data_IF_873593006618
#
_entry.id   IF_873593006618
#
_cell.length_a   1.000
_cell.length_b   1.000
_cell.length_c   1.000
_cell.angle_alpha   90.00
_cell.angle_beta   90.00
_cell.angle_gamma   90.00
#
_symmetry.space_group_name_H-M   'P 1'
#
loop_
_entity.id
_entity.type
_entity.pdbx_description
1 polymer ?
#
# COMPACT_ATOMS: atom_id res chain seq x y z
N UNK A 1 -15.01 -6.32 -29.72
CA UNK A 1 -13.62 -5.47 -29.88
C UNK A 1 -13.10 -5.92 -28.71
N UNK A 2 -11.94 -6.27 -28.81
CA UNK A 2 -11.13 -6.73 -27.38
C UNK A 2 -9.81 -5.86 -27.62
N UNK A 3 -10.29 -4.95 -26.74
CA UNK A 3 -8.74 -3.93 -26.50
C UNK A 3 -7.99 -4.81 -25.99
N UNK A 4 -7.24 -4.90 -26.63
CA UNK A 4 -5.48 -5.81 -26.08
C UNK A 4 -4.99 -4.76 -25.48
N UNK A 5 -5.24 -4.94 -24.36
CA UNK A 5 -3.97 -3.78 -23.22
C UNK A 5 -2.58 -4.42 -23.39
N UNK A 6 -2.08 -3.97 -24.24
CA UNK A 6 -0.62 -3.92 -24.54
C UNK A 6 -0.07 -3.58 -23.14
N UNK A 7 0.51 -4.64 -22.70
CA UNK A 7 1.75 -4.88 -21.38
C UNK A 7 1.95 -3.33 -21.54
N UNK A 8 1.88 -2.79 -20.62
CA UNK A 8 2.33 -1.37 -20.17
C UNK A 8 3.86 -1.88 -19.50
N UNK A 9 4.86 -1.32 -19.91
CA UNK A 9 6.11 -1.17 -19.47
C UNK A 9 6.07 -0.59 -17.90
N UNK A 10 5.05 0.09 -16.94
CA UNK A 10 4.86 0.30 -15.89
C UNK A 10 4.43 -0.93 -15.00
N UNK A 11 3.86 -1.80 -15.89
CA UNK A 11 3.82 -2.91 -15.03
C UNK A 11 5.06 -4.90 -14.61
N UNK A 12 5.55 -4.45 -15.72
CA UNK A 12 7.19 -5.40 -15.43
C UNK A 12 7.48 -5.00 -14.13
N UNK A 13 8.16 -6.01 -13.85
CA UNK A 13 8.67 -6.10 -12.64
C UNK A 13 10.26 -5.30 -12.40
N UNK A 14 10.14 -4.84 -11.37
CA UNK A 14 11.38 -3.63 -11.00
C UNK A 14 12.58 -4.14 -10.45
N UNK A 15 13.93 -3.45 -10.72
CA UNK A 15 15.22 -4.19 -10.63
C UNK A 15 15.50 -4.19 -9.05
N UNK A 16 15.74 -5.21 -8.18
CA UNK A 16 15.98 -5.15 -6.95
C UNK A 16 16.70 -3.79 -6.77
N UNK A 17 17.15 -3.83 -5.50
CA UNK A 17 17.44 -2.41 -4.70
C UNK A 17 16.85 -0.91 -5.60
N UNK A 18 15.80 -1.03 -6.17
CA UNK A 18 15.15 0.05 -6.57
C UNK A 18 13.38 -0.15 -5.51
N UNK A 19 13.21 0.87 -5.13
CA UNK A 19 12.21 2.00 -4.32
C UNK A 19 11.27 0.71 -4.66
N UNK A 20 9.95 0.54 -6.01
CA UNK A 20 9.73 -0.07 -6.01
C UNK A 20 9.85 -1.41 -6.22
N UNK A 21 11.30 -2.27 -6.56
CA UNK A 21 11.70 -3.48 -6.25
C UNK A 21 11.25 -4.31 -4.58
N UNK A 22 12.17 -2.99 -3.90
CA UNK A 22 11.94 -3.19 -2.25
C UNK A 22 10.32 -3.24 -1.81
N UNK A 23 9.56 -2.71 -2.13
CA UNK A 23 8.02 -2.91 -1.95
C UNK A 23 7.45 -4.28 -2.26
N UNK A 24 7.97 -4.44 -3.91
CA UNK A 24 7.73 -5.95 -4.51
C UNK A 24 8.22 -7.34 -3.66
N UNK A 25 9.54 -7.15 -3.47
CA UNK A 25 10.34 -7.57 -2.42
C UNK A 25 9.52 -8.21 -1.05
N UNK A 26 9.19 -7.27 -0.38
CA UNK A 26 8.39 -6.82 0.55
C UNK A 26 7.44 -7.73 1.15
N UNK A 27 6.27 -7.08 -0.32
CA UNK A 27 5.15 -7.68 -0.62
C UNK A 27 5.42 -9.25 -0.46
N UNK A 28 6.06 -9.93 -1.53
CA UNK A 28 6.46 -11.25 -1.52
C UNK A 28 7.13 -12.05 0.05
N UNK A 29 7.64 -11.44 0.54
CA UNK A 29 7.70 -12.14 2.20
C UNK A 29 7.04 -12.33 2.64
N UNK A 30 6.27 -11.21 3.19
CA UNK A 30 4.91 -11.25 3.39
C UNK A 30 3.91 -12.16 3.22
N UNK A 31 3.54 -12.60 1.78
CA UNK A 31 2.71 -13.18 0.97
C UNK A 31 3.21 -14.93 1.80
N UNK A 32 4.22 -15.25 2.19
CA UNK A 32 4.36 -16.30 2.78
C UNK A 32 3.67 -16.83 4.16
N UNK A 33 3.23 -15.61 5.07
CA UNK A 33 2.14 -15.63 5.65
C UNK A 33 0.79 -15.98 5.32
N UNK A 34 -0.58 -17.20 5.19
CA UNK A 34 -1.10 -17.45 5.17
C UNK A 34 -2.46 -16.37 5.37
N UNK A 35 -2.33 -15.59 6.09
CA UNK A 35 -3.41 -14.60 6.32
C UNK A 35 -3.20 -13.13 5.83
N UNK A 36 -2.13 -13.08 5.13
CA UNK A 36 -2.21 -11.65 3.98
C UNK A 36 -3.13 -12.16 2.78
N UNK A 37 -3.55 -11.14 2.49
CA UNK A 37 -4.16 -11.17 1.49
C UNK A 37 -4.67 -9.74 0.85
N UNK A 38 -4.24 -9.79 -0.56
CA UNK A 38 -3.55 -8.55 -1.87
C UNK A 38 -5.19 -8.03 -2.37
N UNK A 39 -6.09 -6.91 -2.16
CA UNK A 39 -6.81 -6.33 -2.48
C UNK A 39 -6.66 -5.21 -3.34
N UNK A 40 -7.55 -5.23 -4.34
CA UNK A 40 -7.29 -3.94 -5.18
C UNK A 40 -8.03 -3.95 -6.51
N UNK A 41 -7.63 -2.45 -7.60
CA UNK A 41 -8.05 -1.99 -8.51
C UNK A 41 -6.04 -2.49 -9.48
N UNK A 42 -6.44 -3.70 -10.38
CA UNK A 42 -5.01 -3.75 -11.42
C UNK A 42 -4.11 -4.76 -10.76
N UNK A 43 -4.60 -4.94 -9.49
CA UNK A 43 -3.34 -6.09 -8.69
C UNK A 43 -2.83 -7.39 -9.57
N UNK A 44 -3.58 -7.84 -10.11
CA UNK A 44 -3.32 -9.29 -10.75
C UNK A 44 -2.58 -8.79 -11.91
N UNK A 45 -2.43 -7.43 -12.73
CA UNK A 45 -1.77 -7.10 -13.37
C UNK A 45 -0.09 -6.72 -13.40
N UNK A 46 0.25 -6.98 -11.84
CA UNK A 46 1.43 -5.96 -11.58
C UNK A 46 1.36 -4.79 -10.96
N UNK A 47 0.71 -3.92 -11.09
CA UNK A 47 0.02 -2.98 -10.51
C UNK A 47 1.42 -1.74 -9.87
N UNK A 48 1.85 -1.33 -11.26
CA UNK A 48 2.92 -0.47 -11.83
C UNK A 48 4.26 -1.08 -10.69
N UNK A 49 4.39 -2.47 -11.15
CA UNK A 49 5.73 -3.18 -10.74
C UNK A 49 5.64 -3.97 -9.52
N UNK A 50 4.47 -3.14 -8.62
CA UNK A 50 4.88 -3.91 -7.27
C UNK A 50 4.44 -4.91 -6.98
N UNK A 51 3.08 -5.49 -7.76
CA UNK A 51 2.37 -7.36 -7.75
C UNK A 51 3.03 -7.89 -8.70
N UNK A 52 3.84 -7.74 -9.17
CA UNK A 52 4.86 -8.34 -10.58
C UNK A 52 4.57 -9.77 -10.01
N UNK A 53 4.50 -10.88 -10.57
CA UNK A 53 4.49 -12.36 -9.93
C UNK A 53 3.99 -12.98 -9.28
N UNK A 54 3.14 -12.46 -8.08
CA UNK A 54 2.29 -12.74 -6.77
C UNK A 54 1.42 -13.17 -7.29
N UNK A 55 0.72 -12.58 -8.39
CA UNK A 55 -0.74 -12.76 -8.74
C UNK A 55 -0.51 -14.51 -9.18
N UNK A 56 0.07 -15.18 -10.20
CA UNK A 56 0.42 -16.45 -10.41
C UNK A 56 1.10 -17.70 -9.37
N UNK A 57 1.33 -16.89 -8.26
CA UNK A 57 2.12 -17.47 -7.35
C UNK A 57 1.17 -18.07 -5.86
N UNK A 58 -0.09 -16.86 -6.06
CA UNK A 58 -0.99 -16.99 -5.27
C UNK A 58 -2.45 -16.18 -5.34
N UNK A 59 -2.71 -16.87 -6.60
CA UNK A 59 -3.77 -16.44 -7.06
C UNK A 59 -5.51 -16.68 -6.53
N UNK A 60 -5.36 -17.34 -4.94
CA UNK A 60 -6.71 -17.16 -3.93
C UNK A 60 -6.57 -15.90 -3.08
N UNK A 61 -5.60 -15.70 -3.09
CA UNK A 61 -5.17 -14.16 -2.19
C UNK A 61 -5.40 -12.90 -2.52
N UNK A 62 -6.38 -12.82 -3.93
CA UNK A 62 -5.90 -11.74 -4.46
C UNK A 62 -7.14 -11.07 -4.73
N UNK A 63 -8.31 -10.31 -4.19
CA UNK A 63 -9.18 -9.91 -3.99
C UNK A 63 -9.06 -8.56 -5.39
N UNK A 64 -9.83 -8.85 -6.46
CA UNK A 64 -9.75 -8.07 -7.49
C UNK A 64 -10.86 -7.23 -7.19
N UNK A 65 -11.50 -5.58 -7.87
CA UNK A 65 -12.66 -4.84 -6.98
C UNK A 65 -12.65 -4.11 -8.42
N UNK A 66 -13.43 -4.05 -9.03
CA UNK A 66 -14.18 -3.01 -9.77
C UNK A 66 -13.79 -0.93 -9.03
N UNK A 67 -14.27 -0.45 -9.94
CA UNK A 67 -13.80 0.71 -9.28
C UNK A 67 -15.21 1.01 -8.31
N UNK A 68 -14.54 0.91 -6.97
CA UNK A 68 -15.54 1.60 -5.42
C UNK A 68 -14.73 1.30 -4.83
N UNK A 69 -14.29 2.57 -4.40
CA UNK A 69 -13.37 2.85 -3.17
C UNK A 69 -14.06 2.27 -1.81
N UNK A 70 -15.06 3.01 -1.82
CA UNK A 70 -16.28 2.42 -0.86
C UNK A 70 -16.02 0.95 -0.23
N UNK A 71 -16.49 0.25 -1.59
CA UNK A 71 -16.94 -1.11 -1.30
C UNK A 71 -15.01 -1.78 -0.88
N UNK A 72 -14.24 -1.22 -1.25
CA UNK A 72 -12.55 -1.63 -1.30
C UNK A 72 -12.20 -1.20 0.32
N UNK A 73 -12.88 -0.57 1.08
CA UNK A 73 -12.51 0.09 2.46
C UNK A 73 -13.38 -0.62 3.18
N UNK A 74 -14.32 -0.83 2.68
CA UNK A 74 -15.36 -1.30 3.59
C UNK A 74 -15.12 -2.90 4.08
N UNK A 75 -14.74 -3.73 2.84
CA UNK A 75 -14.54 -4.84 2.72
C UNK A 75 -12.89 -5.28 3.39
N UNK A 76 -12.00 -4.50 3.07
CA UNK A 76 -10.45 -4.70 4.07
C UNK A 76 -11.07 -4.67 5.45
N UNK A 77 -11.86 -3.74 6.28
CA UNK A 77 -12.26 -4.02 7.39
C UNK A 77 -13.01 -4.98 7.94
N UNK A 78 -13.97 -5.62 6.63
CA UNK A 78 -14.53 -7.20 7.45
C UNK A 78 -13.67 -7.78 7.13
N UNK A 79 -12.65 -8.19 5.72
CA UNK A 79 -11.91 -8.98 6.01
C UNK A 79 -10.78 -8.87 7.19
N UNK A 80 -10.02 -7.49 7.81
CA UNK A 80 -9.69 -7.93 8.98
C UNK A 80 -10.22 -7.85 10.67
N UNK A 81 -11.33 -7.66 10.54
CA UNK A 81 -12.01 -8.47 11.62
C UNK A 81 -12.39 -9.76 11.20
N UNK A 82 -12.00 -10.42 10.30
CA UNK A 82 -11.99 -12.13 10.04
C UNK A 82 -10.69 -12.58 9.96
N UNK A 83 -9.81 -11.70 10.64
CA UNK A 83 -8.67 -12.55 11.12
C UNK A 83 -7.55 -12.40 9.70
N UNK A 84 -8.00 -11.35 8.70
CA UNK A 84 -6.99 -11.37 7.75
C UNK A 84 -5.99 -10.04 7.68
N UNK A 85 -4.76 -10.36 7.56
CA UNK A 85 -3.49 -9.47 7.31
C UNK A 85 -4.15 -8.40 5.81
N UNK A 86 -4.79 -7.61 5.95
CA UNK A 86 -5.19 -7.03 4.10
C UNK A 86 -4.47 -5.62 3.43
N UNK A 87 -3.65 -6.27 2.47
CA UNK A 87 -2.93 -5.10 1.81
C UNK A 87 -3.57 -4.47 0.40
N UNK A 88 -4.51 -2.85 0.82
CA UNK A 88 -5.32 -2.84 -0.45
C UNK A 88 -4.31 -1.65 -1.04
N UNK A 89 -4.62 -2.06 -2.15
CA UNK A 89 -4.13 -1.06 -2.99
C UNK A 89 -4.98 0.26 -3.88
N UNK A 90 -4.96 1.03 -3.86
CA UNK A 90 -5.50 2.58 -4.62
C UNK A 90 -4.67 3.27 -5.31
N UNK A 91 -4.92 3.11 -6.69
CA UNK A 91 -4.41 3.73 -7.76
C UNK A 91 -3.86 5.15 -7.35
N UNK A 92 -4.38 6.13 -6.30
CA UNK A 92 -4.30 7.34 -6.26
C UNK A 92 -4.91 7.82 -5.11
N UNK A 93 -4.25 8.50 -4.45
CA UNK A 93 -4.25 8.81 -3.27
C UNK A 93 -5.48 10.14 -2.55
N UNK A 94 -6.05 10.78 -4.04
CA UNK A 94 -7.18 11.66 -4.12
C UNK A 94 -8.73 10.73 -4.05
N UNK A 95 -8.38 8.90 -4.74
CA UNK A 95 -9.69 8.45 -4.57
C UNK A 95 -9.70 8.32 -3.00
N UNK A 96 -8.97 7.89 -2.19
CA UNK A 96 -10.00 7.62 -1.09
C UNK A 96 -10.34 8.60 -0.14
N UNK A 97 -10.95 9.68 -1.16
CA UNK A 97 -12.00 10.64 -0.95
C UNK A 97 -13.34 9.90 -0.78
N UNK A 98 -13.56 9.30 -1.99
CA UNK A 98 -14.80 8.42 -2.41
C UNK A 98 -14.82 7.38 -1.68
N UNK A 99 -14.44 7.00 -0.05
CA UNK A 99 -14.29 6.25 0.44
C UNK A 99 -14.16 6.35 2.33
N UNK A 100 -14.62 7.98 2.17
CA UNK A 100 -14.10 8.44 3.24
C UNK A 100 -14.66 7.86 4.68
N UNK A 101 -16.53 7.34 4.40
CA UNK A 101 -17.13 6.94 5.35
C UNK A 101 -16.61 5.56 6.23
N UNK A 102 -15.86 4.89 5.18
CA UNK A 102 -15.45 3.61 6.12
C UNK A 102 -13.62 4.05 6.65
N UNK A 103 -13.30 4.83 6.03
CA UNK A 103 -11.81 5.45 6.34
C UNK A 103 -12.16 6.13 7.55
N UNK A 104 -12.91 6.62 8.17
CA UNK A 104 -13.07 7.91 9.29
C UNK A 104 -14.49 7.41 10.11
N UNK A 105 -15.13 7.54 9.79
CA UNK A 105 -16.69 6.57 10.63
C UNK A 105 -16.63 5.08 11.32
N UNK A 106 -15.57 4.09 10.55
CA UNK A 106 -15.75 2.92 10.84
C UNK A 106 -14.27 2.22 11.22
N UNK A 107 -13.17 2.26 10.37
CA UNK A 107 -12.04 1.56 10.56
C UNK A 107 -11.15 2.11 11.93
N UNK A 108 -11.04 3.55 11.90
CA UNK A 108 -10.23 4.16 13.27
C UNK A 108 -11.32 4.31 14.42
N UNK A 109 -12.15 4.14 14.03
CA UNK A 109 -13.19 3.57 16.07
C UNK A 109 -13.59 2.38 15.93
N UNK A 110 -13.68 1.22 15.57
CA UNK A 110 -13.25 -0.32 15.49
C UNK A 110 -11.80 -0.42 16.21
N UNK A 111 -10.79 0.01 15.49
CA UNK A 111 -9.74 0.26 16.22
C UNK A 111 -9.75 0.76 17.86
N UNK A 112 -9.92 1.97 18.18
CA UNK A 112 -10.17 2.52 19.13
C UNK A 112 -11.11 1.64 20.48
N UNK A 113 -12.05 0.61 19.51
CA UNK A 113 -12.67 -0.15 20.20
C UNK A 113 -12.37 -1.33 21.14
N UNK A 114 -10.36 -1.63 20.33
CA UNK A 114 -9.44 -2.41 20.75
C UNK A 114 -9.40 -3.57 19.58
N UNK A 115 -10.47 -3.57 18.76
CA UNK A 115 -9.97 -4.53 17.62
C UNK A 115 -8.70 -4.65 17.00
N UNK A 116 -8.19 -5.55 16.67
CA UNK A 116 -7.21 -5.88 15.70
C UNK A 116 -7.86 -5.45 14.62
N UNK A 117 -7.24 -4.38 13.62
CA UNK A 117 -7.17 -3.98 12.65
C UNK A 117 -5.72 -3.82 11.36
N UNK A 118 -5.56 -4.76 11.22
CA UNK A 118 -4.06 -5.32 9.90
C UNK A 118 -4.69 -4.81 8.86
N UNK A 119 -4.44 -3.55 8.44
CA UNK A 119 -4.95 -2.75 7.30
C UNK A 119 -4.03 -1.86 7.16
N UNK A 120 -3.24 -2.28 5.91
CA UNK A 120 -2.24 -1.90 4.80
C UNK A 120 -2.72 -0.94 3.66
N UNK A 121 -3.14 0.35 3.90
CA UNK A 121 -3.99 1.16 2.45
C UNK A 121 -2.36 1.27 1.57
N UNK A 122 -2.22 0.98 0.87
CA UNK A 122 -1.25 1.27 -0.22
C UNK A 122 -1.99 2.24 -1.50
N UNK A 123 -1.23 3.29 -1.90
CA UNK A 123 -1.62 4.74 -2.00
C UNK A 123 -0.81 5.35 -2.53
N UNK A 124 -0.71 5.77 -3.95
CA UNK A 124 0.26 6.51 -4.74
C UNK A 124 -0.30 8.03 -4.80
N UNK A 125 0.80 8.98 -4.23
CA UNK A 125 0.68 10.51 -4.57
C UNK A 125 1.15 10.71 -5.86
N UNK A 126 0.74 11.42 -7.01
CA UNK A 126 1.01 11.72 -8.32
C UNK A 126 1.38 13.09 -8.71
N UNK A 127 1.65 14.02 -7.24
CA UNK A 127 2.18 15.25 -7.16
C UNK A 127 3.71 15.78 -7.78
N UNK A 128 3.44 16.40 -9.16
CA UNK A 128 4.70 17.12 -9.95
C UNK A 128 5.37 16.14 -10.74
N UNK A 129 4.75 14.88 -11.21
CA UNK A 129 5.19 14.12 -12.28
C UNK A 129 4.32 14.35 -13.41
N UNK A 130 4.83 15.22 -14.33
CA UNK A 130 4.15 15.22 -15.58
C UNK A 130 3.44 13.99 -16.36
N UNK A 131 2.47 13.36 -15.42
CA UNK A 131 2.03 12.42 -15.67
C UNK A 131 0.78 12.47 -16.31
N UNK A 132 0.84 13.82 -16.89
CA UNK A 132 -0.99 14.51 -18.08
C UNK A 132 -2.10 13.81 -17.27
N UNK A 133 -2.51 13.50 -16.18
CA UNK A 133 -3.05 13.70 -15.38
C UNK A 133 -4.16 14.27 -14.46
N UNK A 134 -3.56 15.69 -14.22
CA UNK A 134 -3.87 16.82 -13.90
C UNK A 134 -3.97 16.99 -12.46
N UNK A 135 -4.65 18.18 -12.29
CA UNK A 135 -5.33 18.22 -10.43
C UNK A 135 -6.06 17.17 -9.94
N UNK A 136 -7.02 16.21 -10.75
CA UNK A 136 -7.48 15.23 -9.99
C UNK A 136 -6.60 14.15 -9.14
N UNK A 137 -5.69 14.13 -9.48
CA UNK A 137 -4.70 12.98 -9.76
C UNK A 137 -2.98 13.40 -8.66
N UNK A 138 -3.21 14.37 -8.14
CA UNK A 138 -2.49 14.83 -7.86
C UNK A 138 -2.12 15.81 -5.97
N UNK A 139 -3.51 15.32 -5.54
CA UNK A 139 -3.59 15.89 -3.93
C UNK A 139 -3.12 15.03 -3.08
N UNK A 140 -2.39 15.66 -2.35
CA UNK A 140 -1.76 15.46 -1.10
C UNK A 140 -2.73 15.36 0.31
N UNK A 141 -3.73 14.50 0.40
CA UNK A 141 -4.23 14.39 1.87
C UNK A 141 -3.81 13.66 2.92
N UNK A 142 -2.66 13.20 2.79
CA UNK A 142 -1.91 12.78 3.87
C UNK A 142 -1.92 13.45 5.36
N UNK A 143 -1.96 14.10 5.42
CA UNK A 143 -1.89 15.21 6.37
C UNK A 143 -3.83 15.23 7.54
N UNK A 144 -4.41 14.74 6.55
CA UNK A 144 -5.83 14.38 6.88
C UNK A 144 -5.98 12.81 8.18
N UNK A 145 -5.45 12.13 7.68
CA UNK A 145 -5.13 10.78 8.58
C UNK A 145 -3.83 10.89 9.49
N UNK A 146 -3.10 11.59 9.26
CA UNK A 146 -2.26 12.04 10.39
C UNK A 146 -2.52 12.56 11.65
N UNK A 147 -3.59 13.77 11.32
CA UNK A 147 -4.47 14.44 12.55
C UNK A 147 -5.61 13.64 12.94
N UNK A 148 -6.15 12.61 12.57
CA UNK A 148 -7.01 11.61 12.67
C UNK A 148 -6.33 10.51 13.34
N UNK A 149 -6.79 10.40 14.88
CA UNK A 149 -6.46 9.50 15.76
C UNK A 149 -6.88 8.10 15.68
N UNK A 150 -6.00 6.87 15.37
CA UNK A 150 -6.60 5.51 14.85
C UNK A 150 -5.94 5.69 13.81
N UNK A 151 -5.10 6.13 12.74
CA UNK A 151 -3.99 5.82 12.05
C UNK A 151 -2.60 5.75 12.02
N UNK A 152 -2.29 4.83 11.10
CA UNK A 152 -0.67 5.22 11.51
C UNK A 152 -0.44 5.32 9.66
N UNK A 153 0.49 6.53 9.70
CA UNK A 153 0.91 7.35 8.32
C UNK A 153 2.44 6.96 8.01
N UNK A 154 2.54 6.15 6.89
CA UNK A 154 4.06 6.10 6.60
C UNK A 154 4.43 6.53 5.21
N UNK A 155 5.20 7.28 5.17
CA UNK A 155 5.52 7.99 3.98
C UNK A 155 7.27 7.51 3.35
N UNK A 156 7.70 6.50 3.03
CA UNK A 156 8.95 6.06 2.88
C UNK A 156 9.59 7.17 1.72
N UNK A 157 11.08 6.75 1.82
CA UNK A 157 11.97 8.07 1.47
C UNK A 157 12.71 7.18 0.17
N UNK A 158 13.43 6.11 0.95
CA UNK A 158 14.54 5.48 0.52
C UNK A 158 14.09 3.86 -0.29
N UNK A 159 14.67 3.39 -0.70
CA UNK A 159 14.26 1.99 -1.19
C UNK A 159 14.22 1.24 -0.10
N UNK A 160 15.28 1.22 0.56
CA UNK A 160 15.71 0.32 2.45
C UNK A 160 14.18 0.65 3.28
N UNK A 161 13.80 2.35 3.41
CA UNK A 161 12.71 2.66 3.68
C UNK A 161 11.27 1.65 3.25
N UNK A 162 11.30 1.88 2.00
CA UNK A 162 10.33 1.53 1.66
C UNK A 162 9.98 -0.19 1.99
N UNK A 163 10.68 -1.14 1.89
CA UNK A 163 10.52 -2.36 2.18
C UNK A 163 10.09 -2.48 3.77
N UNK A 164 11.29 -1.95 4.34
CA UNK A 164 11.12 -2.25 6.01
C UNK A 164 10.01 -1.46 6.72
N UNK A 165 9.46 -0.11 6.09
CA UNK A 165 8.52 0.46 6.26
C UNK A 165 6.73 -0.36 5.51
N UNK A 166 6.91 -0.95 4.71
CA UNK A 166 5.67 -1.90 4.56
C UNK A 166 6.02 -3.45 5.22
N UNK A 167 6.74 -4.23 5.55
CA UNK A 167 6.28 -4.85 6.28
C UNK A 167 5.85 -4.51 7.62
N UNK A 168 6.71 -3.72 8.43
CA UNK A 168 6.04 -3.28 9.46
C UNK A 168 4.66 -2.33 9.68
N UNK A 169 4.03 -2.28 8.41
CA UNK A 169 2.59 -1.84 7.91
C UNK A 169 1.94 -3.00 8.36
N UNK A 170 2.26 -4.13 7.26
CA UNK A 170 1.29 -5.32 7.16
C UNK A 170 1.37 -5.86 8.29
N UNK A 171 2.50 -6.54 9.21
CA UNK A 171 2.55 -6.98 10.55
C UNK A 171 1.92 -5.97 11.74
N UNK A 172 1.88 -4.62 11.10
CA UNK A 172 0.95 -3.84 12.89
C UNK A 172 -0.36 -4.41 12.98
N UNK A 173 -1.13 -4.42 13.76
CA UNK A 173 -2.39 -4.62 14.22
C UNK A 173 -3.42 -3.19 13.85
N UNK A 174 -2.60 -2.51 13.04
CA UNK A 174 -3.36 -0.48 13.45
C UNK A 174 -3.81 -0.44 12.06
N UNK A 175 -4.27 -0.04 11.47
CA UNK A 175 -5.01 0.78 10.10
C UNK A 175 -3.52 1.86 9.42
N UNK A 176 -2.90 1.34 8.84
CA UNK A 176 -2.04 2.30 8.17
C UNK A 176 -2.28 2.70 6.80
N UNK A 177 -2.04 3.79 6.56
CA UNK A 177 -2.05 4.41 5.46
C UNK A 177 -0.33 4.43 4.90
N UNK A 178 0.07 3.82 3.91
CA UNK A 178 1.44 3.58 3.57
C UNK A 178 1.28 4.60 1.99
N UNK A 179 1.92 5.90 1.88
CA UNK A 179 1.74 6.26 0.86
C UNK A 179 3.19 6.48 0.09
N UNK A 180 3.01 6.51 -1.58
CA UNK A 180 4.20 6.19 -2.29
C UNK A 180 4.30 7.28 -2.99
N UNK A 181 5.50 7.96 -3.21
CA UNK A 181 5.58 9.24 -4.25
C UNK A 181 6.05 8.23 -5.22
N UNK A 182 5.21 8.34 -6.50
CA UNK A 182 5.48 7.96 -8.18
C UNK A 182 6.95 8.14 -8.50
N UNK A 183 7.47 9.69 -7.95
CA UNK A 183 8.78 9.78 -8.75
C UNK A 183 9.98 8.91 -7.93
N UNK A 184 9.53 8.19 -6.86
CA UNK A 184 10.62 7.40 -6.40
C UNK A 184 10.49 5.81 -6.99
N UNK A 185 9.60 5.49 -7.55
CA UNK A 185 9.58 4.10 -8.03
C UNK A 185 10.82 3.47 -8.55
N UNK A 186 11.49 4.07 -9.53
CA UNK A 186 12.82 3.97 -10.35
C UNK A 186 14.24 4.41 -9.36
N UNK A 187 14.08 4.63 -8.20
CA UNK A 187 15.12 5.27 -7.33
C UNK A 187 15.44 4.43 -6.82
N UNK A 188 17.11 4.50 -6.83
CA UNK A 188 18.14 3.33 -6.01
C UNK A 188 18.13 4.35 -4.57
N UNK A 189 19.35 3.27 -3.70
CA UNK A 189 19.55 4.17 -2.46
C UNK A 189 20.29 5.39 -2.51
N UNK A 190 20.41 6.55 -1.83
CA UNK A 190 20.92 7.74 -2.39
C UNK A 190 20.16 8.59 -2.71
N UNK A 191 19.45 8.42 -3.58
CA UNK A 191 17.87 9.05 -4.13
C UNK A 191 17.22 9.70 -2.93
N UNK A 192 16.97 10.95 -2.63
CA UNK A 192 16.47 11.49 -2.03
C UNK A 192 15.30 12.63 -2.78
N UNK A 193 14.23 12.44 -2.45
CA UNK A 193 12.85 13.21 -3.15
C UNK A 193 12.48 14.03 -1.48
N UNK A 194 12.61 15.39 -1.31
CA UNK A 194 12.07 16.31 -0.56
C UNK A 194 10.65 16.53 -0.19
N UNK A 195 10.01 15.12 0.53
CA UNK A 195 8.45 14.65 0.88
C UNK A 195 8.34 15.34 2.45
N UNK A 196 6.95 15.68 2.74
CA UNK A 196 6.71 15.67 4.49
C UNK A 196 6.91 14.67 4.90
N UNK A 197 8.27 14.54 5.77
CA UNK A 197 8.13 13.25 6.72
C UNK A 197 7.29 13.13 7.82
N UNK A 198 6.55 12.13 7.73
CA UNK A 198 5.55 11.74 8.61
C UNK A 198 5.74 9.74 9.22
N UNK A 199 6.38 9.81 10.21
CA UNK A 199 6.64 8.73 10.93
C UNK A 199 6.46 8.08 11.40
N UNK A 200 5.19 7.48 11.95
CA UNK A 200 5.06 6.66 13.39
C UNK A 200 5.37 4.85 13.19
N UNK A 201 6.78 5.02 13.47
CA UNK A 201 6.67 3.29 13.79
C UNK A 201 5.85 2.59 14.49
N UNK A 202 4.95 1.55 14.23
CA UNK A 202 4.09 0.55 14.81
C UNK A 202 5.50 -0.47 15.82
N UNK A 203 5.44 -0.16 17.38
CA UNK A 203 6.69 -0.76 18.23
C UNK A 203 6.15 -2.54 18.14
N UNK A 204 5.71 -2.96 17.34
CA UNK A 204 5.21 -4.14 17.17
C UNK A 204 6.28 -5.39 16.22
N UNK A 205 6.71 -4.59 15.24
CA UNK A 205 7.38 -5.16 13.69
C UNK A 205 8.77 -5.53 13.95
N UNK A 206 9.52 -5.20 14.97
CA UNK A 206 11.21 -5.16 15.29
C UNK A 206 11.31 -6.77 15.11
N UNK A 207 10.40 -8.04 15.49
CA UNK A 207 11.14 -8.84 15.46
C UNK A 207 10.60 -9.06 13.94
N UNK A 208 9.65 -9.56 13.41
CA UNK A 208 10.03 -9.99 11.77
C UNK A 208 10.46 -9.54 10.56
N UNK A 209 10.71 -7.86 11.19
CA UNK A 209 11.50 -6.84 10.18
C UNK A 209 12.41 -7.76 10.10
N UNK A 210 13.43 -8.16 11.01
CA UNK A 210 15.24 -8.97 11.28
C UNK A 210 15.18 -9.79 10.73
N UNK A 211 13.98 -11.10 10.23
CA UNK A 211 13.71 -12.42 10.08
C UNK A 211 13.96 -12.36 8.13
N UNK A 212 13.35 -11.23 8.08
CA UNK A 212 13.53 -11.30 6.29
C UNK A 212 14.69 -10.31 5.84
N UNK A 213 15.15 -9.54 6.56
CA UNK A 213 16.69 -9.27 6.17
C UNK A 213 18.16 -9.85 6.85
N UNK A 214 18.11 -10.48 7.21
CA UNK A 214 19.13 -11.29 7.87
C UNK A 214 19.78 -12.22 7.11
N UNK A 215 19.54 -12.29 6.12
CA UNK A 215 20.13 -13.14 5.25
C UNK A 215 21.29 -12.42 4.39
#
# INVERSE_FOLDING_TARGET
MSAVIKSNSDNAARPEGTFAGEINRALTAAMEDPSVVLGGQLIKYGFAGLTTGLYEKYPERFITYSVSEELMNSSAMGLALAGKRVVMFHVRLDFLLCGMNALFNHIPIWWKKGHKLPITFICQEGRGIGSGQGAQHSKDITFWFQRFEGWQVMVPQTPSEAGLMLADAIFCNKPTLYVIHRRLFNASEGTRVKVPQYVGLCGASRRHVKEFYED
#
